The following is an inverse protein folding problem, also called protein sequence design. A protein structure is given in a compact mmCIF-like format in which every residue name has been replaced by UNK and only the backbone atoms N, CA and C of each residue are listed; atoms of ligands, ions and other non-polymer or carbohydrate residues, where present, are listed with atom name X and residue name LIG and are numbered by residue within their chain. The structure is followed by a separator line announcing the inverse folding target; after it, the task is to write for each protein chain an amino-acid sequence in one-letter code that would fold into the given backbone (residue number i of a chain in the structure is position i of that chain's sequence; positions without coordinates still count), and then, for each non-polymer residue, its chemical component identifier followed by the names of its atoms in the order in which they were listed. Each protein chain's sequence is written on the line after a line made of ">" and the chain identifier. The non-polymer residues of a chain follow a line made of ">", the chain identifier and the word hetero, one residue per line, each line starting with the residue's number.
data_IF_576816563668
#
_entry.id   IF_576816563668
#
_cell.length_a   1.000
_cell.length_b   1.000
_cell.length_c   1.000
_cell.angle_alpha   90.00
_cell.angle_beta   90.00
_cell.angle_gamma   90.00
#
_symmetry.space_group_name_H-M   'P 1'
#
loop_
_entity.id
_entity.type
_entity.pdbx_description
1 polymer ?
#
# COMPACT_ATOMS: atom_id res chain seq x y z
N UNK A 1 -94.51 74.57 -23.30
CA UNK A 1 -93.20 75.59 -23.08
C UNK A 1 -92.11 75.25 -22.67
N UNK A 2 -90.95 74.61 -23.68
CA UNK A 2 -90.22 75.61 -24.23
C UNK A 2 -89.18 76.09 -23.61
N UNK A 3 -87.70 75.74 -23.65
CA UNK A 3 -86.60 76.01 -23.23
C UNK A 3 -86.30 75.25 -21.99
N UNK A 4 -84.79 74.14 -23.21
CA UNK A 4 -83.86 73.66 -22.56
C UNK A 4 -82.38 73.93 -23.79
N UNK A 5 -81.54 74.78 -22.50
CA UNK A 5 -80.29 74.94 -23.43
C UNK A 5 -79.25 73.91 -23.55
N UNK A 6 -78.76 74.13 -24.56
CA UNK A 6 -77.59 73.41 -25.04
C UNK A 6 -76.47 73.21 -24.22
N UNK A 7 -75.68 72.58 -23.42
CA UNK A 7 -74.79 72.51 -23.38
C UNK A 7 -73.62 71.52 -23.76
N UNK A 8 -72.75 71.35 -24.86
CA UNK A 8 -72.00 70.38 -25.25
C UNK A 8 -71.07 70.30 -24.05
N UNK A 9 -70.39 68.93 -23.77
CA UNK A 9 -68.77 68.29 -23.20
C UNK A 9 -68.71 66.50 -23.74
N UNK A 10 -67.99 67.84 -24.81
CA UNK A 10 -66.43 66.64 -25.32
C UNK A 10 -66.52 64.72 -24.58
N UNK A 11 -66.48 64.30 -25.60
CA UNK A 11 -66.02 62.64 -25.57
C UNK A 11 -64.83 62.33 -24.76
N UNK A 12 -64.63 61.98 -24.08
CA UNK A 12 -63.75 61.43 -23.03
C UNK A 12 -63.59 59.75 -23.16
N UNK A 13 -62.39 59.59 -23.94
CA UNK A 13 -61.93 58.44 -24.35
C UNK A 13 -61.89 57.42 -23.04
N UNK A 14 -62.34 56.40 -22.54
CA UNK A 14 -62.09 55.45 -21.61
C UNK A 14 -60.11 54.61 -22.21
N UNK A 15 -59.38 55.14 -21.53
CA UNK A 15 -58.18 54.05 -21.57
C UNK A 15 -58.46 53.04 -20.69
N UNK A 16 -58.40 51.54 -20.85
CA UNK A 16 -58.42 50.30 -20.17
C UNK A 16 -56.79 49.87 -19.84
N UNK A 17 -56.24 50.78 -18.42
CA UNK A 17 -54.96 50.44 -17.85
C UNK A 17 -54.98 49.36 -17.54
N UNK A 18 -54.57 47.97 -18.36
CA UNK A 18 -54.12 46.69 -17.91
C UNK A 18 -53.11 46.89 -17.04
N UNK A 19 -53.17 46.86 -15.64
CA UNK A 19 -51.63 46.20 -14.74
C UNK A 19 -51.01 45.07 -15.11
N UNK A 20 -50.28 45.18 -16.20
CA UNK A 20 -49.08 43.94 -16.03
C UNK A 20 -48.38 44.02 -14.98
N UNK A 21 -48.25 43.02 -13.56
CA UNK A 21 -47.48 42.74 -12.88
C UNK A 21 -46.99 41.82 -13.26
N UNK A 22 -45.23 42.55 -13.31
CA UNK A 22 -44.09 41.69 -13.65
C UNK A 22 -44.01 40.93 -11.98
N UNK A 23 -43.99 39.80 -12.21
CA UNK A 23 -43.49 38.70 -11.49
C UNK A 23 -42.01 38.35 -11.48
N UNK A 24 -40.94 39.96 -11.11
CA UNK A 24 -39.93 39.17 -11.07
C UNK A 24 -39.03 37.98 -10.86
N UNK A 25 -38.71 36.98 -10.77
CA UNK A 25 -38.59 35.77 -10.56
C UNK A 25 -36.95 36.29 -10.47
N UNK A 26 -36.84 36.61 -8.92
CA UNK A 26 -35.75 36.69 -8.44
C UNK A 26 -34.86 35.21 -8.71
N UNK A 27 -33.77 34.92 -9.04
CA UNK A 27 -33.00 33.16 -8.76
C UNK A 27 -33.10 33.53 -7.32
N UNK A 28 -33.31 32.13 -6.61
CA UNK A 28 -33.20 31.76 -5.89
C UNK A 28 -31.72 31.45 -5.16
N UNK A 29 -30.95 32.65 -4.80
CA UNK A 29 -29.68 32.40 -4.13
C UNK A 29 -29.37 30.99 -3.04
N UNK A 30 -29.06 30.03 -3.80
CA UNK A 30 -29.07 29.16 -2.96
C UNK A 30 -28.70 29.15 -1.84
N UNK A 31 -28.93 28.88 -0.31
CA UNK A 31 -27.87 29.11 0.67
C UNK A 31 -26.97 28.77 0.38
N UNK A 32 -25.75 29.37 1.25
CA UNK A 32 -24.56 28.50 1.01
C UNK A 32 -25.02 27.27 1.74
N UNK A 33 -24.24 25.94 1.27
CA UNK A 33 -24.10 24.71 1.57
C UNK A 33 -23.18 24.86 2.99
N UNK A 34 -23.93 25.20 3.86
CA UNK A 34 -23.35 24.59 5.35
C UNK A 34 -22.05 24.06 5.53
N UNK A 35 -20.88 24.30 6.10
CA UNK A 35 -19.73 23.63 5.67
C UNK A 35 -20.13 22.82 6.99
N UNK A 36 -20.18 21.25 6.68
CA UNK A 36 -20.62 20.60 7.47
C UNK A 36 -19.32 20.52 9.06
N UNK A 37 -20.10 20.63 10.16
CA UNK A 37 -18.81 20.86 11.28
C UNK A 37 -18.14 19.64 11.72
N UNK A 38 -16.79 20.18 11.20
CA UNK A 38 -15.88 19.24 11.48
C UNK A 38 -15.13 18.25 10.32
N UNK A 39 -15.95 18.77 9.02
CA UNK A 39 -14.99 18.82 7.53
C UNK A 39 -13.71 19.20 7.21
N UNK A 40 -12.71 18.30 7.68
CA UNK A 40 -11.34 18.50 6.97
C UNK A 40 -10.82 18.49 5.59
N UNK A 41 -10.23 19.53 5.30
CA UNK A 41 -10.14 19.38 3.62
C UNK A 41 -8.57 19.54 3.28
N UNK A 42 -7.87 18.67 2.78
CA UNK A 42 -6.83 18.68 1.47
C UNK A 42 -6.14 20.15 1.16
N UNK A 43 -5.33 20.91 0.92
CA UNK A 43 -5.26 22.00 0.66
C UNK A 43 -5.50 21.95 -1.02
N UNK A 44 -5.23 21.14 -1.90
CA UNK A 44 -5.11 21.16 -3.44
C UNK A 44 -4.05 21.51 -3.82
N UNK A 45 -3.12 21.32 -3.45
CA UNK A 45 -1.90 21.95 -4.00
C UNK A 45 -0.86 21.05 -4.81
N UNK A 46 -1.97 19.89 -4.56
CA UNK A 46 -1.10 18.79 -5.94
C UNK A 46 -1.80 17.78 -6.46
N UNK A 47 -3.48 18.00 -6.63
CA UNK A 47 -4.46 17.33 -7.03
C UNK A 47 -5.65 18.09 -6.65
N UNK A 48 -7.08 17.38 -7.13
CA UNK A 48 -7.80 18.20 -6.30
C UNK A 48 -8.43 18.31 -4.86
N UNK A 49 -8.79 19.17 -4.17
CA UNK A 49 -9.51 19.20 -2.99
C UNK A 49 -10.26 17.93 -2.77
N UNK A 50 -9.47 17.23 -1.38
CA UNK A 50 -10.44 16.25 -0.63
C UNK A 50 -10.88 16.37 0.65
N UNK A 51 -11.96 15.85 0.65
CA UNK A 51 -12.47 16.84 1.99
C UNK A 51 -13.10 15.16 2.60
N UNK A 52 -12.90 15.29 4.12
CA UNK A 52 -13.20 14.32 5.13
C UNK A 52 -13.79 14.42 6.25
N UNK A 53 -15.45 14.41 5.68
CA UNK A 53 -16.71 13.93 6.75
C UNK A 53 -16.31 13.50 7.56
N UNK A 54 -16.76 13.57 9.56
CA UNK A 54 -16.58 12.72 9.98
C UNK A 54 -17.65 11.64 10.24
N UNK A 55 -18.58 11.92 9.68
CA UNK A 55 -20.23 11.12 9.42
C UNK A 55 -19.67 10.29 7.86
N UNK A 56 -18.57 10.17 7.25
CA UNK A 56 -18.60 9.85 6.57
C UNK A 56 -16.63 9.43 6.18
N UNK A 57 -15.93 9.48 7.34
CA UNK A 57 -14.92 9.21 7.52
C UNK A 57 -14.27 8.00 6.66
N UNK A 58 -14.48 7.01 6.78
CA UNK A 58 -14.26 5.57 6.14
C UNK A 58 -14.20 5.75 4.82
N UNK A 59 -15.30 6.19 4.17
CA UNK A 59 -15.70 6.29 2.61
C UNK A 59 -14.71 7.86 1.96
N UNK A 60 -14.43 8.64 2.78
CA UNK A 60 -14.14 9.63 1.96
C UNK A 60 -12.30 9.91 2.44
N UNK A 61 -11.76 8.64 3.67
CA UNK A 61 -10.52 8.45 3.56
C UNK A 61 -10.34 7.67 2.30
N UNK A 62 -10.94 6.90 2.17
CA UNK A 62 -10.51 5.81 1.11
C UNK A 62 -10.53 6.36 -0.33
N UNK A 63 -11.90 7.34 -0.34
CA UNK A 63 -11.59 8.08 -1.68
C UNK A 63 -10.23 8.99 -1.96
N UNK A 64 -10.21 9.40 -0.64
CA UNK A 64 -8.99 10.14 -0.47
C UNK A 64 -7.69 9.55 -0.77
N UNK A 65 -7.22 8.86 -0.36
CA UNK A 65 -6.33 7.43 -0.72
C UNK A 65 -6.37 7.04 -1.45
N UNK A 66 -7.10 6.94 -2.70
CA UNK A 66 -6.93 6.52 -4.13
C UNK A 66 -6.44 7.37 -4.92
N UNK A 67 -7.19 8.31 -4.75
CA UNK A 67 -6.86 9.79 -5.37
C UNK A 67 -5.80 10.27 -5.27
N UNK A 68 -4.95 10.70 -4.22
CA UNK A 68 -3.39 10.89 -3.52
C UNK A 68 -2.46 9.71 -4.12
N UNK A 69 -2.36 8.88 -3.86
CA UNK A 69 -1.77 7.75 -4.73
C UNK A 69 -1.72 7.53 -5.76
N UNK A 70 -2.67 7.68 -6.54
CA UNK A 70 -3.17 7.62 -7.96
C UNK A 70 -1.77 9.19 -8.83
N UNK A 71 -2.14 10.07 -8.00
CA UNK A 71 -2.13 11.50 -8.71
C UNK A 71 -0.20 11.77 -8.25
N UNK A 72 -0.22 11.01 -7.40
CA UNK A 72 1.76 10.51 -7.52
C UNK A 72 2.40 9.53 -7.55
N UNK A 73 1.92 8.65 -8.60
CA UNK A 73 2.12 7.25 -8.96
C UNK A 73 2.34 6.20 -8.36
N UNK A 74 1.44 6.08 -6.98
CA UNK A 74 1.66 5.31 -6.16
C UNK A 74 0.58 4.23 -6.28
N UNK A 75 0.41 2.78 -6.31
CA UNK A 75 -0.27 1.64 -6.26
C UNK A 75 -0.73 2.19 -4.70
N UNK A 76 -2.49 2.47 -4.66
CA UNK A 76 -3.60 2.63 -4.05
C UNK A 76 -3.64 1.56 -2.74
N UNK A 77 -3.08 -0.02 -3.22
CA UNK A 77 -3.25 -0.51 -1.91
C UNK A 77 -2.03 -0.51 -1.25
N UNK A 78 -0.85 -0.21 -2.15
CA UNK A 78 0.67 0.31 -1.20
C UNK A 78 0.30 0.91 -0.69
N UNK A 79 -0.33 2.34 -0.46
CA UNK A 79 -0.26 3.71 0.25
C UNK A 79 -1.41 3.66 1.57
N UNK A 80 -2.62 2.57 1.34
CA UNK A 80 -3.29 2.42 2.03
C UNK A 80 -2.79 0.89 3.04
N UNK A 81 -2.13 0.37 3.10
CA UNK A 81 -1.30 -0.45 3.79
C UNK A 81 -0.40 0.01 4.40
N UNK A 82 0.51 1.23 4.09
CA UNK A 82 1.59 2.63 5.12
C UNK A 82 0.66 3.48 5.94
N UNK A 83 -0.84 3.51 5.63
CA UNK A 83 -1.58 4.65 6.49
C UNK A 83 -1.90 3.49 7.39
N UNK A 84 -2.28 2.65 7.31
CA UNK A 84 -3.04 1.54 7.70
C UNK A 84 -1.82 1.05 8.94
N UNK A 85 -0.85 0.79 8.25
CA UNK A 85 0.31 0.89 9.76
C UNK A 85 0.88 1.68 10.16
N UNK A 86 0.78 2.92 9.80
CA UNK A 86 1.05 3.80 10.85
C UNK A 86 0.29 4.28 11.71
N UNK A 87 -1.19 4.61 11.73
CA UNK A 87 -2.14 5.04 12.90
C UNK A 87 -3.59 4.01 12.91
N UNK A 88 -3.61 2.60 11.62
CA UNK A 88 -5.01 2.67 11.00
C UNK A 88 -5.96 3.54 11.28
N UNK A 89 -5.43 4.28 10.33
CA UNK A 89 -6.97 5.78 9.96
C UNK A 89 -6.65 6.15 11.09
N UNK A 90 -6.27 5.98 12.31
CA UNK A 90 -6.80 7.38 13.09
C UNK A 90 -6.43 8.74 12.89
N UNK A 91 -7.17 9.52 12.66
CA UNK A 91 -6.71 10.93 12.72
C UNK A 91 -5.66 11.42 13.64
N UNK A 92 -6.52 10.82 14.90
CA UNK A 92 -6.06 11.73 16.15
C UNK A 92 -4.27 10.55 16.73
N UNK A 93 -4.03 9.76 16.25
CA UNK A 93 -2.45 9.29 16.71
C UNK A 93 -1.69 9.81 17.18
N UNK A 94 -0.75 9.67 18.09
CA UNK A 94 -0.01 10.30 18.52
C UNK A 94 0.76 8.88 19.05
N UNK A 95 2.01 8.76 18.76
CA UNK A 95 3.51 8.12 18.78
C UNK A 95 3.94 8.39 19.97
N UNK A 96 4.69 7.75 20.63
CA UNK A 96 5.68 8.39 21.83
C UNK A 96 6.83 9.11 21.14
N UNK A 97 6.81 8.86 20.04
CA UNK A 97 7.95 9.86 19.32
C UNK A 97 7.45 11.14 18.87
N UNK A 98 6.37 11.32 19.33
CA UNK A 98 5.29 12.35 18.72
C UNK A 98 5.07 12.30 17.41
N UNK A 99 5.07 11.44 16.78
CA UNK A 99 4.60 11.47 15.39
C UNK A 99 3.21 11.60 15.13
N UNK A 100 2.29 12.18 14.57
CA UNK A 100 1.11 12.56 15.00
C UNK A 100 0.18 12.50 13.37
N UNK A 101 -1.18 12.47 13.74
CA UNK A 101 -2.40 12.05 13.04
C UNK A 101 -2.21 10.49 11.83
N UNK A 102 -3.01 10.76 10.73
CA UNK A 102 -3.21 9.63 10.01
C UNK A 102 -2.16 8.93 9.39
N UNK A 103 -1.07 10.17 9.19
CA UNK A 103 0.01 9.83 8.31
C UNK A 103 1.24 9.41 9.42
N UNK A 104 1.40 10.18 10.43
CA UNK A 104 2.24 9.89 11.19
C UNK A 104 3.76 11.04 11.19
N UNK A 105 3.59 12.06 10.80
CA UNK A 105 4.40 12.92 10.59
C UNK A 105 5.04 12.88 12.17
N UNK A 106 6.43 13.39 12.05
CA UNK A 106 6.73 13.98 13.24
C UNK A 106 6.78 15.51 12.99
N UNK A 107 7.48 16.74 13.69
CA UNK A 107 6.94 17.86 13.54
C UNK A 107 8.03 18.30 12.62
N UNK A 108 9.59 18.12 12.73
CA UNK A 108 10.17 18.45 11.81
C UNK A 108 10.45 17.87 10.36
N UNK A 109 9.71 17.06 10.14
CA UNK A 109 9.11 16.63 8.90
C UNK A 109 8.01 17.33 8.17
N UNK A 110 7.21 17.61 9.16
CA UNK A 110 6.07 18.35 8.76
C UNK A 110 6.37 19.49 8.28
N UNK A 111 7.21 20.46 9.39
CA UNK A 111 7.83 21.57 8.80
C UNK A 111 8.73 21.59 7.90
N UNK A 112 9.37 20.54 7.54
CA UNK A 112 10.65 20.74 6.12
C UNK A 112 9.44 20.84 5.23
N UNK A 113 8.25 19.42 5.08
CA UNK A 113 7.51 19.58 3.73
C UNK A 113 6.09 20.33 4.09
N UNK A 114 6.20 21.36 4.75
CA UNK A 114 5.27 22.81 5.10
C UNK A 114 3.60 22.24 4.73
N UNK A 115 3.68 20.72 5.88
CA UNK A 115 2.35 20.16 6.52
C UNK A 115 2.27 21.38 7.73
N UNK A 116 1.18 22.00 7.61
CA UNK A 116 0.69 22.93 9.01
C UNK A 116 -0.21 22.19 9.89
N UNK A 117 -1.07 21.08 9.54
CA UNK A 117 -1.56 20.47 10.48
C UNK A 117 -1.49 19.04 9.97
N UNK A 118 -1.02 18.03 11.05
CA UNK A 118 -0.79 16.69 10.83
C UNK A 118 -2.26 15.66 11.16
N UNK A 119 -2.80 16.69 12.04
CA UNK A 119 -4.30 16.13 12.52
C UNK A 119 -5.48 16.18 11.55
N UNK A 120 -5.24 17.16 10.64
CA UNK A 120 -6.25 17.21 9.64
C UNK A 120 -6.03 15.82 8.12
N UNK A 121 -6.35 14.78 8.58
CA UNK A 121 -6.26 13.74 7.91
C UNK A 121 -6.02 14.07 6.29
N UNK A 122 -7.07 14.46 5.74
CA UNK A 122 -7.60 14.74 4.03
C UNK A 122 -5.93 15.89 3.53
N UNK A 123 -5.62 16.93 4.88
CA UNK A 123 -3.63 17.39 4.49
C UNK A 123 -2.80 16.53 4.35
N UNK A 124 -3.23 15.92 5.60
CA UNK A 124 -1.62 14.97 6.14
C UNK A 124 -1.90 13.73 5.06
N UNK A 125 -2.59 13.08 4.26
CA UNK A 125 -2.63 12.12 3.10
C UNK A 125 -2.36 13.23 2.06
N UNK A 126 -2.70 13.82 1.53
CA UNK A 126 -2.41 14.80 0.36
C UNK A 126 -0.45 14.94 0.46
N UNK A 127 0.24 15.50 1.56
CA UNK A 127 1.31 15.52 1.91
C UNK A 127 2.27 14.19 2.09
N UNK A 128 1.82 13.10 2.32
CA UNK A 128 2.31 11.56 2.49
C UNK A 128 1.94 10.92 1.30
N UNK A 129 1.30 10.87 0.51
CA UNK A 129 0.95 10.65 -0.56
C UNK A 129 2.15 10.92 -1.71
N UNK A 130 2.49 12.39 -1.66
CA UNK A 130 3.32 13.54 -1.97
C UNK A 130 5.04 12.72 -1.74
N UNK A 131 4.95 12.96 -0.53
CA UNK A 131 6.42 12.82 0.15
C UNK A 131 6.82 11.23 -0.47
N UNK A 132 6.06 10.16 0.01
CA UNK A 132 5.84 8.90 -0.86
C UNK A 132 6.22 8.33 -2.25
N UNK A 133 5.42 9.60 -2.99
CA UNK A 133 6.00 9.18 -4.41
C UNK A 133 7.14 10.10 -4.79
N UNK A 134 7.76 11.20 -4.32
CA UNK A 134 8.54 11.90 -4.01
C UNK A 134 10.14 10.90 -4.17
N UNK A 135 10.16 9.82 -3.00
CA UNK A 135 10.81 8.95 -2.54
C UNK A 135 10.75 7.76 -3.40
N UNK A 136 9.84 7.27 -3.80
CA UNK A 136 9.71 6.27 -4.88
C UNK A 136 10.09 6.74 -6.13
N UNK A 137 10.40 7.78 -6.77
CA UNK A 137 10.68 8.16 -8.00
C UNK A 137 12.45 8.66 -7.55
N UNK A 138 12.50 8.96 -6.49
CA UNK A 138 14.34 8.92 -6.21
C UNK A 138 14.99 7.77 -6.06
N UNK A 139 14.15 6.80 -5.39
CA UNK A 139 14.93 5.43 -5.00
C UNK A 139 14.38 4.72 -6.00
N UNK A 140 13.93 4.62 -7.31
CA UNK A 140 13.58 3.87 -8.24
C UNK A 140 12.34 2.97 -7.91
N UNK A 141 11.90 2.64 -6.74
CA UNK A 141 10.79 2.14 -6.45
C UNK A 141 10.25 1.82 -5.40
N UNK A 142 8.60 1.96 -4.65
CA UNK A 142 8.11 2.07 -3.85
C UNK A 142 8.50 1.35 -2.28
N UNK A 143 9.16 0.75 -2.28
CA UNK A 143 9.73 -0.60 -1.20
C UNK A 143 10.70 0.15 -0.49
N UNK A 144 11.89 0.70 -1.10
CA UNK A 144 13.00 1.94 -0.84
C UNK A 144 12.32 3.31 -0.52
N UNK A 145 11.03 3.23 -0.79
CA UNK A 145 10.42 4.08 -0.54
C UNK A 145 9.45 4.40 1.18
N UNK A 146 9.17 2.56 1.30
CA UNK A 146 8.36 2.66 2.77
C UNK A 146 9.96 2.73 3.29
N UNK A 147 11.14 2.13 2.88
CA UNK A 147 12.46 2.04 3.87
C UNK A 147 12.67 3.75 4.71
N UNK A 148 12.43 4.72 3.51
CA UNK A 148 12.73 6.20 3.97
C UNK A 148 11.89 6.70 4.58
N UNK A 149 10.12 6.15 4.59
CA UNK A 149 9.22 6.32 5.85
C UNK A 149 9.18 6.22 7.00
N UNK A 150 9.71 5.22 6.98
CA UNK A 150 9.73 4.80 8.33
C UNK A 150 10.76 5.04 9.37
N UNK A 151 12.08 4.84 7.99
CA UNK A 151 13.65 4.99 8.51
C UNK A 151 14.11 6.00 8.45
N UNK A 152 13.53 7.45 7.64
CA UNK A 152 14.31 8.29 7.44
C UNK A 152 15.30 8.33 5.85
N UNK A 153 15.23 9.28 5.04
CA UNK A 153 16.00 9.25 4.13
C UNK A 153 17.76 8.68 4.29
N UNK A 154 18.15 9.11 4.90
CA UNK A 154 19.38 8.97 5.42
C UNK A 154 19.59 7.30 5.13
N UNK A 155 18.65 6.72 5.87
CA UNK A 155 18.64 4.84 6.41
C UNK A 155 18.60 4.48 5.32
N UNK A 156 17.90 4.77 4.25
CA UNK A 156 17.34 4.26 2.74
C UNK A 156 18.37 4.56 2.12
N UNK A 157 19.29 5.49 1.75
CA UNK A 157 20.36 5.61 1.17
C UNK A 157 21.57 5.17 1.62
N UNK A 158 21.67 4.80 2.76
CA UNK A 158 22.77 3.81 3.53
C UNK A 158 22.48 2.85 3.15
N UNK A 159 20.89 2.52 3.04
CA UNK A 159 20.63 0.59 2.79
C UNK A 159 21.23 0.52 0.93
N UNK A 160 21.02 1.73 0.41
CA UNK A 160 21.40 1.98 -1.31
C UNK A 160 22.60 1.55 -1.76
N UNK A 161 23.00 2.54 -0.99
CA UNK A 161 25.14 2.55 -0.69
C UNK A 161 25.42 1.51 -0.32
N UNK A 162 24.96 0.33 0.41
CA UNK A 162 25.40 -0.89 1.06
C UNK A 162 26.47 -0.17 2.17
N UNK A 163 26.61 1.02 2.98
CA UNK A 163 27.39 1.40 3.93
C UNK A 163 26.41 1.21 5.30
N UNK A 164 25.16 1.18 5.61
CA UNK A 164 24.42 1.02 6.22
C UNK A 164 23.36 -0.55 6.76
N UNK A 165 22.97 -0.56 8.18
CA UNK A 165 21.88 -1.24 8.10
C UNK A 165 20.21 -0.93 8.36
N UNK A 166 19.45 -1.35 8.71
CA UNK A 166 18.31 -1.36 8.67
C UNK A 166 17.76 -1.41 10.36
N UNK A 167 17.07 -0.88 11.22
CA UNK A 167 16.55 -0.87 12.42
C UNK A 167 15.16 -1.91 12.79
N UNK A 168 15.41 -2.95 13.38
CA UNK A 168 14.46 -4.14 13.22
C UNK A 168 12.80 -3.98 13.01
N UNK A 169 12.62 -2.38 13.35
CA UNK A 169 11.31 -1.88 13.03
C UNK A 169 11.05 -1.62 11.67
N UNK A 170 11.91 -0.92 10.90
CA UNK A 170 12.25 -0.57 9.75
C UNK A 170 12.00 -1.99 8.89
N UNK A 171 12.55 -3.31 9.23
CA UNK A 171 12.68 -4.56 8.12
C UNK A 171 11.57 -4.79 8.46
N UNK A 172 10.45 -5.05 9.62
CA UNK A 172 9.21 -5.46 9.91
C UNK A 172 8.40 -4.49 9.09
N UNK A 173 8.49 -3.00 9.43
CA UNK A 173 7.50 -2.16 8.63
C UNK A 173 7.45 -2.49 6.80
N UNK A 174 8.78 -2.30 6.25
CA UNK A 174 8.72 -2.65 4.82
C UNK A 174 8.41 -4.29 4.46
N UNK A 175 8.50 -5.18 5.33
CA UNK A 175 7.53 -6.70 5.19
C UNK A 175 6.02 -6.50 5.72
N UNK A 176 6.06 -5.93 6.36
CA UNK A 176 4.26 -5.83 6.33
C UNK A 176 3.58 -4.96 5.13
N UNK A 177 4.29 -3.87 4.73
CA UNK A 177 3.38 -3.33 3.74
C UNK A 177 3.64 -3.67 2.17
N UNK A 178 4.95 -4.22 2.21
CA UNK A 178 4.92 -4.64 0.94
C UNK A 178 4.83 -6.37 0.68
N UNK A 179 4.87 -7.32 2.20
CA UNK A 179 5.25 -8.49 1.54
C UNK A 179 6.91 -9.11 1.25
N UNK A 180 7.94 -8.51 0.97
CA UNK A 180 8.80 -7.88 0.66
C UNK A 180 10.09 -7.71 1.41
N UNK A 181 11.38 -8.33 1.75
CA UNK A 181 12.69 -7.52 2.48
C UNK A 181 13.12 -5.89 1.87
N UNK A 182 13.51 -5.41 2.57
CA UNK A 182 14.48 -4.01 1.93
C UNK A 182 15.21 -4.73 1.28
N UNK A 183 16.10 -5.62 1.35
CA UNK A 183 17.17 -5.89 0.69
C UNK A 183 16.67 -6.47 -1.04
N UNK A 184 15.64 -7.21 -0.84
CA UNK A 184 14.81 -7.82 -1.89
C UNK A 184 14.47 -6.17 -3.12
N UNK A 185 14.09 -5.35 -2.73
CA UNK A 185 13.57 -4.02 -2.94
C UNK A 185 14.51 -3.37 -3.39
N UNK A 186 15.91 -3.44 -3.25
CA UNK A 186 17.13 -3.34 -3.14
C UNK A 186 18.18 -3.45 -4.37
N UNK A 187 18.02 -4.95 -4.16
CA UNK A 187 18.91 -6.10 -5.06
C UNK A 187 18.42 -6.79 -6.24
N UNK A 188 17.19 -7.30 -5.74
CA UNK A 188 16.23 -7.61 -7.15
C UNK A 188 14.57 -7.43 -6.90
N UNK A 189 14.32 -6.10 -7.07
CA UNK A 189 13.04 -5.70 -6.74
C UNK A 189 12.00 -6.30 -7.99
N UNK A 190 10.88 -6.34 -7.64
CA UNK A 190 10.33 -7.28 -8.76
C UNK A 190 9.38 -6.25 -9.62
N UNK A 191 9.53 -6.64 -10.87
CA UNK A 191 8.94 -5.98 -11.70
C UNK A 191 7.69 -5.42 -12.17
N UNK A 192 6.53 -6.75 -11.32
CA UNK A 192 5.38 -6.13 -10.92
C UNK A 192 5.08 -6.88 -9.74
N UNK A 193 4.02 -5.78 -8.82
CA UNK A 193 3.82 -6.49 -7.61
C UNK A 193 2.20 -6.26 -7.47
N UNK A 194 1.63 -7.44 -6.44
CA UNK A 194 0.17 -7.17 -6.45
C UNK A 194 0.12 -6.74 -4.78
N UNK A 195 -0.32 -4.95 -5.76
CA UNK A 195 -0.70 -4.57 -4.13
C UNK A 195 -1.92 -3.95 -3.99
N UNK A 196 -3.04 -5.36 -4.32
CA UNK A 196 -4.15 -4.95 -4.08
C UNK A 196 -4.23 -6.16 -2.52
N UNK A 197 -5.62 -4.94 -2.18
CA UNK A 197 -6.14 -4.78 -0.59
C UNK A 197 -6.57 -6.34 0.17
N UNK A 198 -6.66 -6.57 -0.96
CA UNK A 198 -7.80 -8.27 -0.16
C UNK A 198 -8.63 -9.23 -1.89
N UNK A 199 -7.34 -10.11 -2.10
CA UNK A 199 -7.58 -10.95 -3.22
C UNK A 199 -8.08 -10.31 -4.90
N UNK A 200 -8.95 -10.45 -5.55
CA UNK A 200 -9.45 -9.81 -6.51
C UNK A 200 -10.84 -7.84 -6.60
N UNK A 201 -10.61 -8.09 -4.83
CA UNK A 201 -11.49 -6.85 -4.74
C UNK A 201 -11.26 -5.96 -5.23
N UNK A 202 -12.01 -5.19 -6.04
CA UNK A 202 -11.99 -3.61 -6.13
C UNK A 202 -11.35 -3.13 -4.85
N UNK A 203 -10.35 -2.06 -5.30
CA UNK A 203 -9.66 -0.91 -4.24
C UNK A 203 -10.72 -0.10 -3.15
N UNK A 204 -11.45 0.59 -3.60
CA UNK A 204 -12.33 1.11 -3.07
C UNK A 204 -13.10 0.11 -2.05
N UNK A 205 -13.78 -0.90 -2.30
CA UNK A 205 -14.57 -2.24 -1.53
C UNK A 205 -13.74 -2.70 -0.31
N UNK A 206 -12.39 -2.88 -0.66
CA UNK A 206 -11.14 -4.00 0.14
C UNK A 206 -10.50 -2.66 1.28
N UNK A 207 -10.79 -1.24 0.45
CA UNK A 207 -10.46 -0.26 1.75
C UNK A 207 -11.21 0.65 2.54
N UNK A 208 -12.65 0.30 2.38
CA UNK A 208 -13.94 0.09 2.78
C UNK A 208 -13.70 -1.37 3.92
N UNK A 209 -13.71 -2.45 3.58
CA UNK A 209 -13.62 -3.76 4.42
C UNK A 209 -12.41 -3.21 5.68
N UNK A 210 -11.33 -3.17 5.14
CA UNK A 210 -9.89 -2.91 5.81
C UNK A 210 -10.45 -1.75 7.02
N UNK A 211 -11.27 -0.63 6.43
CA UNK A 211 -10.88 0.43 7.86
C UNK A 211 -12.48 0.17 8.77
N UNK A 212 -13.58 -0.75 7.90
CA UNK A 212 -14.59 -1.16 8.77
C UNK A 212 -14.14 -2.80 10.61
N UNK A 213 -13.74 -3.30 9.23
CA UNK A 213 -13.14 -4.63 10.13
C UNK A 213 -12.12 -4.18 10.91
N UNK A 214 -10.93 -3.46 10.66
CA UNK A 214 -9.65 -3.03 11.84
C UNK A 214 -8.90 -3.86 10.72
N UNK A 215 -9.01 -4.91 10.26
CA UNK A 215 -8.00 -6.01 9.28
C UNK A 215 -7.47 -6.20 8.21
N UNK A 216 -5.96 -5.91 8.82
CA UNK A 216 -5.28 -6.06 7.39
C UNK A 216 -4.77 -7.73 6.93
N UNK A 217 -5.03 -7.84 5.49
CA UNK A 217 -4.97 -9.11 4.84
C UNK A 217 -2.93 -9.00 4.26
N UNK A 218 -2.36 -10.11 5.50
CA UNK A 218 -1.66 -10.51 5.25
C UNK A 218 -1.29 -10.87 4.16
N UNK A 219 0.13 -10.34 3.89
CA UNK A 219 0.93 -11.26 2.67
C UNK A 219 1.11 -12.49 3.04
N UNK A 220 1.19 -13.82 1.69
CA UNK A 220 1.66 -14.55 2.19
C UNK A 220 3.33 -14.46 2.44
N UNK A 221 3.98 -15.52 2.95
CA UNK A 221 5.53 -15.38 2.83
C UNK A 221 6.01 -15.57 1.69
N UNK A 222 6.75 -14.86 1.69
CA UNK A 222 7.66 -14.77 0.57
C UNK A 222 8.23 -16.23 0.46
N UNK A 223 7.99 -16.73 -0.82
CA UNK A 223 8.26 -18.34 -1.18
C UNK A 223 9.73 -18.30 -0.99
N UNK A 224 10.88 -19.20 -0.09
CA UNK A 224 12.14 -19.26 -0.24
C UNK A 224 12.14 -18.70 -1.71
N UNK A 225 13.33 -17.95 -1.72
CA UNK A 225 14.25 -18.10 -3.18
C UNK A 225 14.94 -19.70 -2.95
N UNK A 226 14.77 -20.26 -4.22
CA UNK A 226 15.25 -21.31 -4.23
C UNK A 226 15.85 -21.34 -5.49
N UNK A 227 17.25 -22.26 -5.74
CA UNK A 227 17.70 -22.36 -7.03
C UNK A 227 16.77 -22.91 -7.96
N UNK A 228 17.10 -23.00 -9.15
CA UNK A 228 16.28 -23.79 -10.27
C UNK A 228 16.26 -25.12 -9.96
N UNK A 229 17.18 -25.65 -9.70
CA UNK A 229 17.51 -26.80 -9.18
C UNK A 229 18.03 -27.37 -7.76
N UNK A 230 17.74 -28.59 -7.59
CA UNK A 230 18.11 -28.63 -6.24
C UNK A 230 18.87 -30.43 -6.01
N UNK A 231 20.01 -30.27 -5.50
CA UNK A 231 20.19 -31.62 -5.06
C UNK A 231 19.76 -32.09 -3.47
N UNK A 232 18.84 -32.90 -3.89
CA UNK A 232 17.71 -32.92 -3.04
C UNK A 232 18.59 -34.72 -1.62
N UNK A 233 19.33 -34.30 -0.31
CA UNK A 233 20.08 -35.27 0.20
C UNK A 233 18.96 -35.93 1.15
N UNK A 234 18.28 -35.13 1.74
CA UNK A 234 17.01 -35.66 3.14
C UNK A 234 15.42 -35.03 2.36
N UNK A 235 14.41 -35.23 3.49
CA UNK A 235 13.57 -34.70 3.69
C UNK A 235 12.93 -34.66 5.06
N UNK A 236 12.13 -34.09 5.21
CA UNK A 236 11.29 -33.78 6.85
C UNK A 236 9.97 -33.44 6.87
N UNK A 237 9.05 -33.34 7.75
CA UNK A 237 7.80 -32.93 7.87
C UNK A 237 7.28 -31.81 8.47
N UNK A 238 9.01 -31.10 8.66
CA UNK A 238 9.12 -29.47 9.31
C UNK A 238 10.61 -28.96 8.58
N UNK A 239 10.94 -27.94 8.74
CA UNK A 239 11.64 -27.10 7.98
C UNK A 239 13.16 -27.59 9.02
N UNK A 240 12.48 -27.74 10.24
CA UNK A 240 14.08 -28.32 11.49
C UNK A 240 13.87 -29.52 11.07
N UNK A 241 13.17 -30.30 11.05
CA UNK A 241 13.57 -31.90 10.95
C UNK A 241 14.51 -32.23 9.41
N UNK A 242 13.99 -31.55 8.22
CA UNK A 242 14.90 -31.31 7.02
C UNK A 242 16.01 -30.87 7.33
N UNK A 243 16.22 -29.94 7.66
CA UNK A 243 17.89 -29.32 7.93
C UNK A 243 18.39 -30.45 8.99
N UNK A 244 17.46 -30.94 10.25
CA UNK A 244 18.19 -32.12 10.91
C UNK A 244 18.76 -33.63 10.68
N UNK A 245 18.03 -33.97 9.46
CA UNK A 245 18.09 -35.23 8.70
C UNK A 245 19.08 -34.94 7.72
N UNK A 246 19.26 -33.87 7.11
CA UNK A 246 20.28 -33.21 5.84
C UNK A 246 21.21 -33.09 6.75
N UNK A 247 21.59 -32.63 7.45
CA UNK A 247 23.06 -32.25 8.34
C UNK A 247 23.71 -33.95 9.00
N UNK A 248 22.44 -35.06 9.10
CA UNK A 248 22.72 -36.51 9.33
C UNK A 248 23.31 -37.28 7.97
N UNK A 249 22.67 -36.97 7.17
CA UNK A 249 22.97 -37.83 5.75
C UNK A 249 23.83 -37.20 4.82
N UNK A 250 24.32 -35.76 5.50
CA UNK A 250 25.37 -35.41 4.51
C UNK A 250 26.75 -35.67 5.40
N UNK A 251 26.78 -36.57 6.54
CA UNK A 251 27.96 -36.67 7.29
C UNK A 251 29.35 -37.25 6.17
N UNK A 252 28.82 -38.19 5.41
CA UNK A 252 30.26 -38.98 4.59
C UNK A 252 30.65 -37.91 3.67
N UNK A 253 29.92 -37.18 3.21
CA UNK A 253 30.41 -36.09 2.00
C UNK A 253 30.17 -34.64 2.40
N UNK A 254 30.77 -34.56 3.93
CA UNK A 254 30.39 -33.17 4.53
C UNK A 254 31.29 -32.21 3.82
N UNK A 255 32.36 -32.41 3.13
CA UNK A 255 33.42 -32.11 2.22
C UNK A 255 32.54 -30.80 0.98
N UNK A 256 31.75 -32.06 0.47
CA UNK A 256 31.36 -31.69 -0.69
C UNK A 256 29.74 -30.92 -0.83
N UNK A 257 29.44 -30.70 0.15
CA UNK A 257 28.63 -29.63 0.70
C UNK A 257 28.81 -28.44 1.53
N UNK A 258 29.26 -28.14 2.11
CA UNK A 258 29.94 -27.19 2.67
C UNK A 258 29.93 -26.21 2.02
N UNK A 259 29.24 -24.63 1.93
CA UNK A 259 29.70 -23.90 1.47
C UNK A 259 28.60 -23.52 0.19
N UNK A 260 27.67 -24.78 -0.14
CA UNK A 260 26.59 -25.17 -0.62
C UNK A 260 25.49 -24.52 -0.56
N UNK A 261 24.46 -23.16 -1.06
CA UNK A 261 23.02 -23.07 -0.24
C UNK A 261 22.47 -24.26 -0.14
N UNK A 262 21.58 -24.15 0.99
CA UNK A 262 20.56 -25.29 1.67
C UNK A 262 19.09 -24.37 1.54
N UNK A 263 18.77 -25.27 0.22
CA UNK A 263 17.46 -24.73 0.11
C UNK A 263 16.12 -25.80 0.95
N UNK A 264 15.27 -25.41 1.42
CA UNK A 264 14.29 -26.15 2.24
C UNK A 264 12.73 -25.42 1.46
N UNK A 265 12.59 -26.64 0.44
CA UNK A 265 11.44 -26.47 -0.16
C UNK A 265 10.48 -27.94 -0.25
N UNK A 266 9.28 -26.77 0.11
CA UNK A 266 7.78 -27.97 0.43
C UNK A 266 7.24 -28.31 -0.67
N UNK A 267 7.43 -29.68 -0.76
CA UNK A 267 6.45 -30.79 -1.79
C UNK A 267 5.20 -31.01 -1.41
N UNK A 268 3.97 -30.63 -2.15
CA UNK A 268 2.67 -31.40 -1.76
C UNK A 268 2.41 -32.91 -1.75
N UNK A 269 2.03 -33.86 -0.89
CA UNK A 269 1.43 -34.44 -1.12
C UNK A 269 0.00 -34.79 -1.96
N UNK A 270 0.39 -35.75 -3.32
CA UNK A 270 -0.78 -35.52 -4.09
C UNK A 270 -1.42 -37.04 -3.87
N UNK A 271 -1.55 -37.78 -3.25
CA UNK A 271 -1.51 -39.50 -2.39
C UNK A 271 -2.60 -39.40 -1.24
N UNK A 272 -1.92 -38.82 -0.37
CA UNK A 272 -2.47 -38.97 0.98
C UNK A 272 -2.80 -37.87 2.33
N UNK A 273 -3.52 -38.26 2.64
CA UNK A 273 -4.08 -36.97 3.65
C UNK A 273 -3.36 -36.42 4.03
N UNK A 274 -1.79 -36.21 4.04
CA UNK A 274 -1.01 -35.44 4.32
C UNK A 274 -0.72 -34.22 3.86
N UNK A 275 -0.31 -32.52 4.27
CA UNK A 275 -0.18 -31.76 4.02
C UNK A 275 1.06 -31.90 2.67
N UNK A 276 2.23 -32.65 2.94
CA UNK A 276 3.77 -32.50 2.00
C UNK A 276 4.67 -33.33 3.18
N UNK A 277 5.97 -33.04 2.25
CA UNK A 277 7.23 -32.77 3.01
C UNK A 277 7.95 -31.65 2.58
N UNK A 278 9.08 -31.41 3.60
CA UNK A 278 9.90 -30.19 3.25
C UNK A 278 11.22 -30.64 2.63
N UNK A 279 11.76 -30.79 1.71
CA UNK A 279 12.84 -31.41 0.95
C UNK A 279 14.37 -30.36 1.01
N UNK A 280 15.23 -30.98 1.67
CA UNK A 280 16.56 -30.28 2.32
C UNK A 280 17.48 -30.62 0.62
N UNK A 281 17.52 -29.36 -0.19
CA UNK A 281 18.54 -29.50 -1.24
C UNK A 281 18.85 -28.21 -1.50
N UNK A 282 20.72 -29.05 -2.07
CA UNK A 282 21.86 -28.20 -2.50
C UNK A 282 21.42 -27.30 -3.50
N UNK A 283 21.39 -26.19 -3.86
CA UNK A 283 20.75 -24.79 -4.70
C UNK A 283 21.49 -25.30 -6.00
N UNK A 284 21.25 -25.29 -7.19
CA UNK A 284 22.08 -24.74 -8.06
C UNK A 284 21.56 -24.23 -9.80
N UNK A 285 22.31 -23.46 -10.63
CA UNK A 285 21.29 -22.71 -11.17
C UNK A 285 21.09 -23.56 -12.52
N UNK A 286 21.60 -24.64 -12.93
CA UNK A 286 20.99 -25.55 -13.80
C UNK A 286 21.27 -27.19 -13.79
N UNK A 287 20.34 -27.55 -14.50
CA UNK A 287 20.08 -29.53 -13.99
C UNK A 287 21.67 -29.86 -14.13
N UNK A 288 22.60 -29.65 -15.24
CA UNK A 288 23.54 -29.83 -15.48
C UNK A 288 24.88 -29.59 -14.27
N UNK A 289 25.07 -28.68 -14.23
CA UNK A 289 25.50 -28.74 -12.78
C UNK A 289 24.96 -29.06 -11.13
N UNK A 290 23.87 -29.44 -11.12
CA UNK A 290 23.24 -30.62 -9.96
C UNK A 290 23.84 -31.88 -9.55
N UNK A 291 23.54 -32.39 -11.63
CA UNK A 291 24.08 -33.55 -11.79
C UNK A 291 25.34 -33.51 -11.10
N UNK A 292 26.55 -32.74 -11.70
CA UNK A 292 27.75 -32.66 -11.36
C UNK A 292 28.08 -32.51 -9.57
N UNK A 293 27.00 -32.21 -9.28
CA UNK A 293 27.22 -32.11 -7.59
C UNK A 293 27.07 -33.32 -7.30
N UNK A 294 25.59 -33.88 -7.49
CA UNK A 294 25.52 -35.20 -7.11
C UNK A 294 26.34 -36.23 -7.22
N UNK A 295 26.69 -36.16 -8.79
CA UNK A 295 27.64 -37.50 -8.90
C UNK A 295 28.96 -37.58 -7.91
N UNK A 296 29.24 -36.20 -7.47
CA UNK A 296 30.63 -35.95 -6.93
C UNK A 296 30.65 -36.36 -5.41
N UNK A 297 28.93 -35.69 -4.68
CA UNK A 297 28.18 -36.56 -3.50
C UNK A 297 28.46 -37.71 -3.09
N UNK A 298 28.10 -38.36 -4.27
CA UNK A 298 27.65 -40.36 -4.49
C UNK A 298 29.20 -40.69 -4.54
N UNK A 299 30.55 -40.01 -5.24
CA UNK A 299 31.83 -40.76 -4.79
C UNK A 299 32.31 -40.27 -3.61
N UNK A 300 31.37 -39.53 -2.43
CA UNK A 300 32.19 -39.60 -1.11
C UNK A 300 30.73 -40.08 -0.06
N UNK A 301 30.21 -41.04 -0.73
CA UNK A 301 29.42 -42.29 0.35
C UNK A 301 27.95 -41.66 0.27
N UNK A 302 27.35 -40.33 -0.47
CA UNK A 302 26.22 -39.75 0.09
C UNK A 302 24.94 -40.14 -1.18
N UNK A 303 23.81 -40.37 -0.73
CA UNK A 303 22.99 -40.66 -1.60
C UNK A 303 22.01 -39.33 -2.22
N UNK A 304 21.96 -38.90 -3.14
CA UNK A 304 21.28 -37.95 -3.53
C UNK A 304 20.92 -38.06 -4.72
N UNK A 305 19.62 -37.05 -5.14
CA UNK A 305 18.79 -37.29 -6.28
C UNK A 305 18.75 -35.91 -6.92
N UNK A 306 18.19 -35.57 -8.28
CA UNK A 306 18.36 -33.99 -8.85
C UNK A 306 17.38 -33.41 -9.04
N UNK A 307 16.27 -32.70 -8.56
CA UNK A 307 14.99 -32.40 -9.14
C UNK A 307 15.22 -30.62 -9.46
N UNK A 308 13.94 -29.95 -10.54
CA UNK A 308 13.61 -28.33 -10.31
C UNK A 308 12.94 -28.38 -8.88
N UNK A 309 13.31 -27.19 -8.56
CA UNK A 309 12.82 -26.57 -7.06
C UNK A 309 11.30 -25.51 -7.65
N UNK A 310 10.96 -26.02 -8.74
CA UNK A 310 9.85 -24.46 -9.22
C UNK A 310 9.23 -25.92 -10.43
#
# INVERSE_FOLDING_TARGET
>A
MTGRRLRGHTKGMRLLVVLLVSILSLPAVGAPVSAEPGRMCSSGSYGRVMCIRPAHFVFDTCQAIEHFAETNGLAPGFFARLIWQESRFDPNALSPADARGIAQFIDSTAEMRGLVDSYNPALALEYSARYLGEMSRAYGNPGLAAVGYNGGEARAEGLIAQTGGLARETVQYVRIITGLTAETWRDDPPEDHDWRLQGDMPFADACHDLARNRRMTRYPPPEPDHAPFGVQLAYGLSPDAARAAFAERSRACRSGVEGVPLDIVFVRNRVSGRKGYYMARLGRDTAQSAHQLCNALRRQGCVCAVYPNG
#
